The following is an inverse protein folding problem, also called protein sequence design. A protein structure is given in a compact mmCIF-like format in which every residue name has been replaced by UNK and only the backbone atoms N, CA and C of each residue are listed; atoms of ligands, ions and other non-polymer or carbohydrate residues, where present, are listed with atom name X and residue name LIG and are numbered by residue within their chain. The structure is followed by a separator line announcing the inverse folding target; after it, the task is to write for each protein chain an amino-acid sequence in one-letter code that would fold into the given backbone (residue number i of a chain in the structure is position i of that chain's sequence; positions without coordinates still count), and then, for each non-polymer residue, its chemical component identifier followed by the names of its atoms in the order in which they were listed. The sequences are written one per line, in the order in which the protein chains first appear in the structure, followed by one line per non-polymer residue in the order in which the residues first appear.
data_IF_214987386924
#
_entry.id   IF_214987386924
#
_cell.length_a   1.000
_cell.length_b   1.000
_cell.length_c   1.000
_cell.angle_alpha   90.00
_cell.angle_beta   90.00
_cell.angle_gamma   90.00
#
_symmetry.space_group_name_H-M   'P 1'
#
loop_
_entity.id
_entity.type
_entity.pdbx_description
1 polymer ?
#
# COMPACT_ATOMS: atom_id res chain seq x y z
N UNK A 1 -7.06 -14.86 2.42
CA UNK A 1 -7.39 -14.89 3.96
C UNK A 1 -8.81 -14.52 4.54
N UNK A 2 -9.38 -13.49 4.10
CA UNK A 2 -10.84 -12.67 5.11
C UNK A 2 -11.62 -13.49 4.76
N UNK A 3 -12.15 -14.31 3.63
CA UNK A 3 -12.68 -14.94 3.49
C UNK A 3 -13.32 -16.41 3.98
N UNK A 4 -11.81 -16.79 4.11
CA UNK A 4 -11.12 -18.14 5.12
C UNK A 4 -12.10 -17.92 6.84
N UNK A 5 -10.67 -16.84 7.35
CA UNK A 5 -11.67 -16.20 8.78
C UNK A 5 -13.11 -15.82 8.49
N UNK A 6 -13.75 -15.27 7.91
CA UNK A 6 -15.43 -15.00 7.98
C UNK A 6 -15.93 -16.49 7.90
N UNK A 7 -15.74 -17.83 6.89
CA UNK A 7 -16.68 -18.39 7.43
C UNK A 7 -16.18 -19.17 8.27
N UNK A 8 -14.89 -19.39 9.06
CA UNK A 8 -14.70 -19.95 10.20
C UNK A 8 -15.65 -19.36 11.24
N UNK A 9 -15.60 -18.01 11.63
CA UNK A 9 -16.15 -17.50 12.30
C UNK A 9 -17.60 -17.35 12.01
N UNK A 10 -18.24 -17.68 11.08
CA UNK A 10 -20.25 -17.86 10.65
C UNK A 10 -20.18 -19.15 11.13
N UNK A 11 -19.66 -20.41 10.85
CA UNK A 11 -19.59 -21.61 11.35
C UNK A 11 -19.29 -22.04 12.66
N UNK A 12 -18.54 -21.26 13.74
CA UNK A 12 -18.40 -20.81 15.23
C UNK A 12 -19.67 -19.94 15.95
N UNK A 13 -19.97 -18.93 15.38
CA UNK A 13 -20.95 -17.53 16.31
C UNK A 13 -22.08 -18.18 15.50
N UNK A 14 -22.29 -18.82 14.08
CA UNK A 14 -23.56 -19.07 13.84
C UNK A 14 -24.60 -17.72 13.41
N UNK A 15 -23.89 -16.64 12.98
CA UNK A 15 -23.64 -15.51 12.13
C UNK A 15 -23.90 -15.44 10.87
N UNK A 16 -24.66 -14.88 10.15
CA UNK A 16 -24.51 -15.39 8.13
C UNK A 16 -23.52 -14.81 7.63
N UNK A 17 -23.05 -16.10 7.24
CA UNK A 17 -21.81 -15.65 6.51
C UNK A 17 -21.68 -14.88 4.94
N UNK A 18 -21.34 -13.29 4.80
CA UNK A 18 -21.21 -12.40 3.81
C UNK A 18 -19.80 -12.47 3.66
N UNK A 19 -19.41 -12.76 2.31
CA UNK A 19 -18.29 -12.85 1.76
C UNK A 19 -17.59 -11.63 1.77
N UNK A 20 -16.29 -11.64 1.57
CA UNK A 20 -15.14 -10.27 1.29
C UNK A 20 -15.48 -9.81 0.07
N UNK A 21 -15.80 -8.48 -0.21
CA UNK A 21 -15.33 -8.18 -1.89
C UNK A 21 -14.19 -7.84 -2.00
N UNK A 22 -14.10 -8.50 -3.20
CA UNK A 22 -12.26 -8.19 -3.17
C UNK A 22 -11.97 -7.19 -4.11
N UNK A 23 -13.36 -6.25 -4.58
CA UNK A 23 -13.02 -5.14 -4.90
C UNK A 23 -13.07 -3.59 -4.19
N UNK A 24 -14.48 -3.97 -3.73
CA UNK A 24 -15.21 -2.96 -2.80
C UNK A 24 -14.54 -3.18 -1.39
N UNK A 25 -14.22 -4.06 -0.39
CA UNK A 25 -13.92 -4.07 0.65
C UNK A 25 -12.32 -3.96 1.09
N UNK A 26 -11.60 -4.34 -0.03
CA UNK A 26 -10.28 -4.23 -0.31
C UNK A 26 -9.88 -2.94 -0.79
N UNK A 27 -10.86 -2.26 -1.56
CA UNK A 27 -9.96 -0.91 -1.89
C UNK A 27 -10.60 0.22 -0.60
N UNK A 28 -11.85 0.22 -0.12
CA UNK A 28 -12.03 0.45 0.92
C UNK A 28 -11.58 0.59 2.39
N UNK A 29 -11.31 -0.54 2.82
CA UNK A 29 -10.78 -0.71 4.14
C UNK A 29 -9.57 -1.49 4.27
N UNK A 30 -8.48 -1.76 2.74
CA UNK A 30 -7.58 -2.64 3.38
C UNK A 30 -6.14 -1.62 2.26
N UNK A 31 -6.66 -1.08 0.88
CA UNK A 31 -5.49 -0.89 0.22
C UNK A 31 -4.85 0.61 0.39
N UNK A 32 -3.43 0.40 0.67
CA UNK A 32 -2.58 1.25 0.99
C UNK A 32 -2.49 1.58 2.32
N UNK A 33 -3.49 0.58 3.04
CA UNK A 33 -2.98 0.89 4.93
C UNK A 33 -1.98 0.12 5.17
N UNK A 34 -1.60 -0.27 6.22
CA UNK A 34 -0.77 -0.66 7.11
C UNK A 34 -0.77 -2.04 7.15
N UNK A 35 -0.38 -3.09 7.31
CA UNK A 35 -1.39 -4.47 7.78
C UNK A 35 -2.27 -4.52 8.61
N UNK A 36 -1.83 -4.45 9.60
CA UNK A 36 -2.69 -4.56 11.15
C UNK A 36 -4.19 -3.50 10.90
N UNK A 37 -3.88 -1.61 10.02
CA UNK A 37 -4.85 -0.99 9.97
C UNK A 37 -5.98 -1.81 9.08
N UNK A 38 -5.18 -2.28 7.80
CA UNK A 38 -6.08 -2.75 7.13
C UNK A 38 -6.97 -4.00 7.61
N UNK A 39 -6.56 -4.71 8.68
CA UNK A 39 -7.27 -5.66 8.87
C UNK A 39 -8.60 -5.50 9.99
N UNK A 40 -7.79 -4.53 10.97
CA UNK A 40 -8.80 -3.32 12.14
C UNK A 40 -9.56 -2.69 11.08
N UNK A 41 -9.75 -1.99 10.01
CA UNK A 41 -10.42 -1.23 9.69
C UNK A 41 -11.95 -1.89 8.84
N UNK A 42 -11.33 -3.51 7.91
CA UNK A 42 -12.10 -4.06 7.29
C UNK A 42 -13.18 -4.86 8.43
N UNK A 43 -12.77 -5.64 9.26
CA UNK A 43 -13.27 -6.36 10.49
C UNK A 43 -14.61 -5.15 11.52
N UNK A 44 -13.88 -3.94 11.35
CA UNK A 44 -14.86 -2.73 11.63
C UNK A 44 -15.86 -2.41 11.33
N UNK A 45 -15.44 -2.22 9.77
CA UNK A 45 -16.67 -2.40 9.15
C UNK A 45 -17.72 -3.35 8.91
N UNK A 46 -17.76 -4.75 9.81
CA UNK A 46 -18.61 -6.00 9.73
C UNK A 46 -19.16 -5.98 11.02
N UNK A 47 -19.19 -4.94 12.08
CA UNK A 47 -19.35 -4.80 13.67
C UNK A 47 -18.42 -5.97 14.22
N UNK A 48 -16.74 -6.46 13.95
CA UNK A 48 -16.29 -7.21 14.19
C UNK A 48 -15.43 -6.89 15.49
N UNK A 49 -15.08 -6.96 16.58
CA UNK A 49 -14.15 -6.84 17.09
C UNK A 49 -13.28 -7.61 17.86
N UNK A 50 -12.02 -7.75 17.54
CA UNK A 50 -11.10 -8.64 18.28
C UNK A 50 -10.00 -8.28 18.71
N UNK A 51 -9.16 -8.75 19.61
CA UNK A 51 -7.92 -8.80 20.73
C UNK A 51 -6.82 -8.12 19.42
N UNK A 52 -6.36 -6.87 19.60
CA UNK A 52 -5.30 -6.12 18.74
C UNK A 52 -3.94 -7.58 18.77
N UNK A 53 -3.80 -8.46 20.01
CA UNK A 53 -2.48 -9.04 20.30
C UNK A 53 -1.72 -8.39 20.35
N UNK A 54 -0.32 -9.05 19.39
CA UNK A 54 1.29 -9.01 19.59
C UNK A 54 2.15 -9.03 18.33
N UNK A 55 2.97 -8.46 17.70
CA UNK A 55 3.49 -8.44 16.29
C UNK A 55 4.27 -9.88 16.33
N UNK A 56 3.79 -10.52 16.90
CA UNK A 56 4.53 -11.95 17.14
C UNK A 56 3.43 -13.45 17.09
N UNK A 57 2.06 -12.76 17.35
CA UNK A 57 1.11 -13.93 16.97
C UNK A 57 1.08 -14.59 16.61
N UNK A 58 0.71 -16.42 16.16
CA UNK A 58 0.62 -16.63 15.87
C UNK A 58 -0.23 -16.57 14.65
N UNK A 59 -0.24 -17.31 13.15
CA UNK A 59 -1.01 -16.46 11.88
C UNK A 59 -2.56 -17.64 12.41
N UNK A 60 -2.12 -17.75 13.44
CA UNK A 60 -3.65 -18.96 13.88
C UNK A 60 -4.31 -18.25 14.59
N UNK A 61 -3.87 -17.37 15.69
CA UNK A 61 -4.68 -16.08 16.49
C UNK A 61 -5.33 -15.60 15.87
N UNK A 62 -6.54 -15.34 16.79
CA UNK A 62 -7.78 -14.61 16.70
C UNK A 62 -7.49 -13.39 17.05
N UNK A 63 -6.59 -12.98 16.64
CA UNK A 63 -5.93 -11.14 16.87
C UNK A 63 -5.84 -10.59 15.59
N UNK A 64 -6.02 -9.11 15.86
CA UNK A 64 -5.57 -8.04 14.40
C UNK A 64 -4.05 -8.38 14.01
N UNK A 65 -3.00 -8.86 14.98
CA UNK A 65 -1.63 -9.25 14.48
C UNK A 65 -1.39 -10.75 13.92
N UNK A 66 -2.43 -11.68 14.36
CA UNK A 66 -2.55 -13.02 13.82
C UNK A 66 -3.56 -13.32 12.54
N UNK A 67 -4.07 -12.36 12.30
CA UNK A 67 -4.85 -12.43 11.18
C UNK A 67 -3.73 -11.79 10.12
N UNK A 68 -2.64 -10.61 10.76
CA UNK A 68 -2.06 -9.98 9.85
C UNK A 68 -1.04 -10.58 9.34
N UNK A 69 -0.43 -12.05 10.25
CA UNK A 69 0.94 -12.24 10.41
C UNK A 69 0.37 -13.88 9.11
N UNK A 70 -0.79 -14.34 9.25
CA UNK A 70 -1.66 -14.68 7.98
C UNK A 70 -1.68 -14.63 6.64
N UNK A 71 -2.14 -12.97 6.67
CA UNK A 71 -2.28 -12.29 5.45
C UNK A 71 -1.21 -12.47 5.02
N UNK A 72 0.44 -12.21 5.71
CA UNK A 72 1.82 -12.05 5.30
C UNK A 72 2.35 -13.19 4.61
N UNK A 73 2.01 -14.18 5.51
CA UNK A 73 2.26 -15.97 5.22
C UNK A 73 1.53 -15.85 3.69
N UNK A 74 0.73 -16.03 3.40
CA UNK A 74 -0.33 -15.74 2.02
C UNK A 74 0.64 -15.14 0.95
N UNK A 75 0.80 -13.75 1.57
CA UNK A 75 1.95 -13.45 0.43
C UNK A 75 2.72 -13.88 0.39
N UNK A 76 3.99 -14.32 0.84
CA UNK A 76 4.95 -14.77 0.60
C UNK A 76 4.75 -16.08 0.09
N UNK A 77 4.00 -16.93 0.67
CA UNK A 77 3.73 -17.95 -0.79
C UNK A 77 3.35 -18.07 -1.96
N UNK A 78 2.16 -16.88 -2.15
CA UNK A 78 2.23 -16.13 -3.85
C UNK A 78 3.44 -15.34 -4.30
N UNK A 79 4.07 -14.87 -3.65
CA UNK A 79 5.45 -14.43 -4.36
C UNK A 79 6.50 -15.42 -4.11
N UNK A 80 6.51 -16.52 -4.18
CA UNK A 80 7.69 -17.61 -3.68
C UNK A 80 7.34 -18.50 -4.80
N UNK A 81 5.68 -18.77 -5.29
CA UNK A 81 5.07 -19.96 -6.43
C UNK A 81 5.15 -18.87 -8.06
N UNK A 82 4.49 -17.17 -7.50
CA UNK A 82 4.40 -16.67 -8.63
C UNK A 82 5.16 -15.67 -9.40
N UNK A 83 6.16 -14.82 -8.41
CA UNK A 83 7.02 -14.11 -8.28
C UNK A 83 6.18 -12.80 -8.01
N UNK A 84 6.43 -11.66 -8.90
CA UNK A 84 6.02 -10.30 -8.80
C UNK A 84 5.83 -9.91 -10.28
N UNK A 85 4.75 -9.50 -10.43
CA UNK A 85 4.54 -8.98 -12.43
C UNK A 85 4.69 -7.34 -12.11
N UNK A 86 5.97 -6.97 -12.70
CA UNK A 86 6.20 -5.38 -12.74
C UNK A 86 5.52 -5.34 -14.00
N UNK A 87 5.33 -4.08 -13.75
CA UNK A 87 4.59 -3.31 -14.82
C UNK A 87 5.57 -2.40 -16.12
N UNK A 88 5.27 -2.98 -17.20
CA UNK A 88 6.78 -2.44 -18.03
C UNK A 88 6.53 -0.92 -18.09
N UNK A 89 5.20 0.01 -18.31
CA UNK A 89 5.76 1.17 -18.78
C UNK A 89 6.06 2.21 -17.18
N UNK A 90 5.59 1.46 -16.15
CA UNK A 90 6.16 2.01 -14.77
C UNK A 90 7.66 1.67 -14.55
N UNK A 91 8.07 0.41 -15.13
CA UNK A 91 9.53 0.41 -15.20
C UNK A 91 10.29 1.15 -16.22
N UNK A 92 9.62 1.38 -17.72
CA UNK A 92 10.26 2.27 -18.35
C UNK A 92 10.39 3.65 -17.58
N UNK A 93 9.15 4.25 -17.42
CA UNK A 93 9.08 5.61 -16.88
C UNK A 93 10.12 5.82 -15.33
N UNK A 94 10.58 4.61 -14.42
CA UNK A 94 11.42 4.90 -13.25
C UNK A 94 12.93 4.55 -14.06
N UNK A 95 13.18 4.18 -15.04
CA UNK A 95 14.23 4.24 -15.79
C UNK A 95 14.64 5.61 -16.10
N UNK A 96 13.28 6.66 -16.77
CA UNK A 96 13.85 7.62 -17.37
C UNK A 96 13.87 8.34 -16.55
N UNK A 97 13.28 8.41 -15.16
CA UNK A 97 13.28 9.38 -14.43
C UNK A 97 14.81 9.60 -13.56
N UNK A 98 15.26 8.36 -13.44
CA UNK A 98 16.57 8.19 -13.43
C UNK A 98 17.34 8.57 -14.05
N UNK A 99 17.66 8.33 -15.19
CA UNK A 99 18.44 8.74 -16.26
C UNK A 99 18.22 10.50 -16.97
N UNK A 100 17.25 10.79 -16.14
CA UNK A 100 17.19 12.40 -16.06
C UNK A 100 17.72 13.20 -14.73
N UNK A 101 18.35 12.20 -13.58
CA UNK A 101 18.75 12.82 -12.42
C UNK A 101 18.36 12.70 -11.50
N UNK A 102 17.23 12.54 -11.89
CA UNK A 102 16.07 12.86 -10.61
C UNK A 102 16.28 11.76 -9.45
N UNK A 103 15.97 12.15 -8.25
CA UNK A 103 16.32 10.77 -7.17
C UNK A 103 14.63 10.19 -6.67
N UNK A 104 15.13 8.95 -6.51
CA UNK A 104 13.48 8.10 -6.57
C UNK A 104 13.24 7.77 -4.95
N UNK A 105 12.50 7.71 -4.15
CA UNK A 105 11.98 6.90 -2.93
C UNK A 105 10.49 6.36 -3.10
N UNK A 106 10.89 4.79 -2.71
CA UNK A 106 9.48 4.35 -2.53
C UNK A 106 9.11 4.58 -1.37
N UNK A 107 7.84 4.62 -1.36
CA UNK A 107 6.93 4.81 0.15
C UNK A 107 6.14 3.88 -0.09
N UNK A 108 5.93 2.45 0.97
CA UNK A 108 4.97 1.26 1.07
C UNK A 108 4.35 0.98 2.49
N UNK A 109 3.12 0.62 2.48
CA UNK A 109 2.56 0.06 3.58
C UNK A 109 2.99 -1.11 4.11
N UNK A 110 3.60 -1.90 3.01
CA UNK A 110 3.91 -2.80 3.00
C UNK A 110 5.40 -3.69 4.10
N UNK A 111 6.03 -4.12 4.83
CA UNK A 111 6.70 -4.34 5.52
C UNK A 111 7.69 -5.35 4.45
N UNK A 112 7.31 -6.29 3.30
CA UNK A 112 7.79 -6.52 2.02
C UNK A 112 8.18 -6.06 0.77
N UNK A 113 8.46 -4.61 1.28
CA UNK A 113 9.11 -3.87 0.67
C UNK A 113 10.49 -4.09 -0.75
N UNK A 114 10.82 -3.94 0.64
CA UNK A 114 12.23 -4.32 0.37
C UNK A 114 12.70 -5.81 -0.97
N UNK A 115 12.20 -6.95 -0.26
CA UNK A 115 11.70 -7.79 -1.20
C UNK A 115 11.66 -7.96 -2.17
N UNK A 116 10.62 -7.21 -2.39
CA UNK A 116 9.80 -6.93 -3.73
C UNK A 116 10.26 -5.94 -4.65
N UNK A 117 11.36 -5.01 -4.18
CA UNK A 117 12.24 -4.43 -4.88
C UNK A 117 13.40 -5.16 -5.53
N UNK A 118 14.27 -6.29 -4.67
CA UNK A 118 15.43 -6.88 -5.09
C UNK A 118 14.88 -8.03 -6.09
N UNK A 119 13.62 -8.99 -6.13
CA UNK A 119 13.53 -10.00 -6.79
C UNK A 119 12.83 -9.07 -8.10
N UNK A 120 12.29 -7.79 -8.31
CA UNK A 120 11.79 -6.98 -9.27
C UNK A 120 13.23 -6.30 -10.52
N UNK A 121 14.21 -6.35 -9.26
CA UNK A 121 15.55 -5.35 -9.70
C UNK A 121 15.49 -3.67 -9.95
N UNK A 122 14.16 -3.75 -8.92
CA UNK A 122 13.88 -2.11 -9.40
C UNK A 122 14.96 -1.19 -8.17
N UNK A 123 15.29 -1.68 -7.17
CA UNK A 123 15.96 -1.69 -6.03
C UNK A 123 17.01 -0.69 -5.95
N UNK A 124 18.02 -0.85 -7.78
CA UNK A 124 18.85 -0.41 -8.41
C UNK A 124 18.59 1.56 -8.12
N UNK A 125 17.36 1.79 -8.65
CA UNK A 125 16.96 2.58 -9.21
C UNK A 125 16.59 3.68 -7.94
N UNK A 126 16.46 2.92 -6.69
CA UNK A 126 15.67 3.52 -5.40
C UNK A 126 17.14 4.22 -4.25
N UNK A 127 17.04 5.56 -4.27
CA UNK A 127 17.87 6.03 -3.45
C UNK A 127 17.30 5.90 -1.91
N UNK A 128 15.99 6.32 -1.58
CA UNK A 128 15.65 5.71 -0.22
C UNK A 128 14.18 5.12 -0.88
N UNK A 129 13.98 4.48 0.95
CA UNK A 129 12.45 3.90 1.41
C UNK A 129 12.42 3.98 2.65
N UNK A 130 10.59 4.20 2.45
CA UNK A 130 10.18 3.98 3.80
C UNK A 130 8.97 3.28 3.70
N UNK A 131 9.29 2.14 4.27
CA UNK A 131 8.27 0.77 4.17
C UNK A 131 7.51 0.38 5.72
N UNK A 132 6.61 -0.41 5.55
CA UNK A 132 5.93 -1.00 6.77
C UNK A 132 7.10 -1.00 8.00
N UNK A 133 8.27 -1.72 7.99
CA UNK A 133 8.95 -1.81 8.92
C UNK A 133 9.72 -0.52 9.06
N UNK A 134 10.47 0.26 8.77
CA UNK A 134 10.76 1.94 8.75
C UNK A 134 9.43 2.65 9.65
N UNK A 135 8.32 2.40 8.84
CA UNK A 135 6.58 3.01 9.63
C UNK A 135 7.06 2.80 11.07
N UNK A 136 6.96 1.50 11.49
CA UNK A 136 6.70 0.86 12.54
C UNK A 136 7.55 1.20 13.68
N UNK A 137 9.22 1.07 13.31
CA UNK A 137 10.43 1.47 13.89
C UNK A 137 10.44 2.87 14.68
N UNK A 138 10.54 3.90 13.30
CA UNK A 138 10.00 5.49 13.43
C UNK A 138 8.70 5.98 14.36
N UNK A 139 8.23 5.16 14.63
CA UNK A 139 6.31 5.56 14.63
C UNK A 139 5.55 6.04 13.99
N UNK A 140 6.28 6.48 12.47
CA UNK A 140 5.46 6.84 11.58
C UNK A 140 4.08 6.58 11.43
N UNK A 141 2.92 7.72 11.17
CA UNK A 141 1.36 7.43 11.10
C UNK A 141 1.33 6.52 9.36
N UNK A 142 0.31 5.94 9.10
CA UNK A 142 0.26 4.82 8.27
C UNK A 142 -0.62 5.92 7.42
N UNK A 143 -0.48 5.64 5.85
CA UNK A 143 -1.89 6.91 5.04
C UNK A 143 -3.04 6.17 5.41
N UNK A 144 -3.79 7.15 5.45
CA UNK A 144 -4.19 8.67 4.56
C UNK A 144 -2.83 9.61 5.36
N UNK A 145 -2.92 9.55 6.61
CA UNK A 145 -1.44 10.54 6.59
C UNK A 145 -0.34 10.52 5.66
N UNK A 146 -0.39 11.99 5.34
CA UNK A 146 1.08 12.17 5.15
C UNK A 146 2.39 11.78 5.49
N UNK A 147 3.00 11.75 6.51
CA UNK A 147 3.68 11.55 7.37
C UNK A 147 4.85 10.77 6.95
N UNK A 148 4.18 9.42 6.41
CA UNK A 148 5.32 8.42 5.16
C UNK A 148 6.09 9.03 4.35
N UNK A 149 5.13 10.27 3.72
CA UNK A 149 6.22 10.56 2.45
C UNK A 149 6.60 11.50 2.49
N UNK A 150 6.15 12.59 3.58
CA UNK A 150 7.01 13.86 4.32
C UNK A 150 8.30 13.03 4.83
N UNK A 151 8.64 12.11 5.57
CA UNK A 151 9.50 11.53 5.55
C UNK A 151 10.53 11.02 4.61
N UNK A 152 10.38 10.15 3.44
CA UNK A 152 10.69 10.14 2.41
C UNK A 152 11.01 11.73 1.68
N UNK A 153 10.39 12.37 1.39
CA UNK A 153 10.76 13.88 1.33
C UNK A 153 12.14 14.14 1.85
N UNK A 154 11.85 14.63 3.50
CA UNK A 154 12.87 14.53 4.15
C UNK A 154 14.74 13.67 3.82
N UNK A 155 14.24 12.54 3.78
CA UNK A 155 15.27 11.36 3.71
C UNK A 155 16.15 11.79 2.07
N UNK A 156 15.07 12.21 1.19
CA UNK A 156 16.07 12.54 -0.15
C UNK A 156 16.63 14.14 -0.15
N UNK A 157 16.09 15.42 1.11
CA UNK A 157 16.81 16.12 1.13
C UNK A 157 16.13 17.09 0.15
N UNK A 158 14.75 17.28 -0.24
CA UNK A 158 13.80 17.74 -0.65
C UNK A 158 12.53 18.05 -0.26
N UNK A 159 11.71 19.62 -0.46
CA UNK A 159 10.49 20.39 0.23
C UNK A 159 9.70 19.15 -0.55
N UNK A 160 8.52 19.01 0.18
CA UNK A 160 7.35 18.29 -0.43
C UNK A 160 7.32 18.83 -1.99
N UNK A 161 6.79 20.18 -2.18
CA UNK A 161 6.39 20.92 -3.29
C UNK A 161 7.40 20.75 -4.31
N UNK A 162 8.59 20.58 -3.92
CA UNK A 162 9.35 19.57 -4.94
C UNK A 162 9.42 18.26 -5.38
N UNK A 163 8.71 17.27 -4.61
CA UNK A 163 8.46 16.31 -5.14
C UNK A 163 7.15 16.09 -5.50
N UNK A 164 6.84 15.23 -6.73
CA UNK A 164 5.93 14.08 -7.12
C UNK A 164 5.38 12.75 -6.06
N UNK A 165 4.30 12.64 -6.10
CA UNK A 165 3.63 11.37 -5.62
C UNK A 165 3.03 10.82 -6.92
N UNK A 166 3.65 9.38 -6.62
CA UNK A 166 2.96 8.47 -7.73
C UNK A 166 1.80 7.16 -6.91
N UNK A 167 0.77 6.99 -7.15
CA UNK A 167 0.05 6.27 -6.27
C UNK A 167 -1.72 5.77 -7.10
N UNK A 168 -1.43 4.35 -6.85
CA UNK A 168 -2.98 3.61 -7.11
C UNK A 168 -3.93 3.82 -6.31
N UNK A 169 -3.36 3.38 -4.76
CA UNK A 169 -4.75 3.52 -3.64
C UNK A 169 -4.86 4.98 -3.59
N UNK A 170 -6.54 5.08 -2.55
CA UNK A 170 -7.04 6.25 -2.32
C UNK A 170 -6.50 7.13 -1.44
N UNK A 171 -5.80 6.08 -0.51
CA UNK A 171 -5.45 6.55 0.78
C UNK A 171 -4.12 6.79 0.27
N UNK A 172 -3.32 6.71 -0.50
CA UNK A 172 -2.17 7.09 -1.09
C UNK A 172 -1.79 8.72 -1.62
N UNK A 173 -3.20 8.67 -2.29
CA UNK A 173 -3.47 10.08 -3.26
C UNK A 173 -3.50 10.81 -2.05
N UNK A 174 -4.66 10.50 -0.89
CA UNK A 174 -5.44 11.71 -0.08
C UNK A 174 -3.99 11.92 1.05
N UNK A 175 -2.85 11.05 1.24
CA UNK A 175 -1.95 11.33 2.01
C UNK A 175 -0.63 12.55 0.84
N UNK A 176 -0.85 12.11 0.01
CA UNK A 176 0.13 13.08 -1.13
C UNK A 176 -0.49 14.45 -1.40
N UNK A 177 -1.76 14.40 -1.16
CA UNK A 177 -2.37 15.86 -1.35
C UNK A 177 -2.25 16.63 0.02
N UNK A 178 -2.33 15.97 1.17
CA UNK A 178 -2.23 16.42 2.72
C UNK A 178 -0.76 16.83 2.84
N UNK A 179 0.06 16.06 2.40
CA UNK A 179 1.47 16.27 2.58
C UNK A 179 1.96 17.87 1.68
N UNK A 180 1.35 18.27 0.67
CA UNK A 180 1.49 19.46 -0.27
C UNK A 180 2.51 19.43 -0.53
N UNK A 181 2.02 17.90 -1.81
CA UNK A 181 3.64 17.26 -2.20
C UNK A 181 3.50 18.55 -4.18
N UNK A 182 3.92 19.01 -4.64
CA UNK A 182 4.19 19.75 -6.31
C UNK A 182 3.48 18.90 -6.74
N UNK A 183 3.23 17.78 -7.19
CA UNK A 183 2.19 17.24 -7.69
C UNK A 183 1.90 15.63 -7.22
N UNK A 184 0.22 15.72 -7.35
CA UNK A 184 0.60 14.30 -7.25
C UNK A 184 -0.53 13.25 -8.28
N UNK A 185 0.36 12.41 -8.75
CA UNK A 185 -0.53 11.50 -9.86
C UNK A 185 -1.13 10.16 -9.33
N UNK A 186 -2.37 10.14 -9.40
CA UNK A 186 -2.92 9.20 -9.53
C UNK A 186 -2.93 8.25 -10.46
N UNK A 187 -2.87 6.43 -10.78
CA UNK A 187 -2.34 5.35 -11.63
C UNK A 187 -3.62 4.43 -11.10
N UNK A 188 -4.59 4.87 -11.67
CA UNK A 188 -5.81 3.74 -12.21
C UNK A 188 -5.84 2.49 -13.00
N UNK A 189 -5.07 1.63 -12.06
CA UNK A 189 -5.15 0.36 -12.05
C UNK A 189 -6.08 -0.19 -12.11
N UNK A 190 -7.66 0.23 -11.72
CA UNK A 190 -8.36 -0.60 -11.22
C UNK A 190 -9.80 -0.06 -11.66
N UNK A 191 -9.95 1.04 -12.62
CA UNK A 191 -11.41 2.00 -13.01
C UNK A 191 -11.44 2.57 -11.59
N UNK A 192 -10.89 3.51 -11.19
CA UNK A 192 -11.52 4.06 -9.91
C UNK A 192 -10.70 5.82 -10.32
N UNK A 193 -10.55 6.09 -11.38
CA UNK A 193 -9.87 7.07 -11.61
C UNK A 193 -10.96 8.70 -11.35
N UNK A 194 -11.67 8.36 -11.13
CA UNK A 194 -12.88 10.07 -10.35
C UNK A 194 -12.83 9.85 -9.19
N UNK A 195 -12.58 8.62 -8.33
CA UNK A 195 -12.42 8.64 -6.80
C UNK A 195 -10.84 9.03 -6.93
N UNK A 196 -9.90 8.65 -7.54
CA UNK A 196 -8.39 9.46 -7.16
C UNK A 196 -8.27 11.06 -7.12
N UNK A 197 -9.42 11.36 -8.46
CA UNK A 197 -9.24 12.74 -9.05
C UNK A 197 -10.37 13.39 -7.30
N UNK A 198 -11.21 13.18 -6.72
CA UNK A 198 -11.87 13.65 -5.51
C UNK A 198 -10.91 13.14 -4.59
N UNK A 199 -10.12 12.73 -4.61
CA UNK A 199 -9.10 12.25 -3.16
C UNK A 199 -7.57 12.99 -3.37
N UNK A 200 -7.89 13.69 -4.31
CA UNK A 200 -6.52 14.96 -4.21
C UNK A 200 -5.84 14.63 -5.60
N UNK A 201 -5.79 13.81 -6.47
CA UNK A 201 -4.48 13.57 -7.62
C UNK A 201 -4.86 14.61 -8.49
N UNK A 202 -3.89 15.18 -8.99
CA UNK A 202 -3.70 16.52 -10.02
C UNK A 202 -3.85 15.76 -11.19
N UNK A 203 -3.16 14.74 -11.48
CA UNK A 203 -3.25 14.04 -12.73
C UNK A 203 -3.73 12.63 -12.56
N UNK A 204 -4.40 12.25 -13.21
CA UNK A 204 -4.40 10.60 -13.62
C UNK A 204 -3.97 9.83 -14.83
N UNK A 205 -3.55 9.13 -14.58
CA UNK A 205 -3.04 7.85 -15.88
C UNK A 205 -3.07 7.02 -15.61
N UNK A 206 -3.51 5.78 -16.88
CA UNK A 206 -3.85 4.49 -16.17
C UNK A 206 -2.37 3.51 -16.07
N UNK A 207 -1.44 4.07 -17.12
CA UNK A 207 0.24 3.88 -17.18
C UNK A 207 1.13 4.59 -16.79
N UNK A 208 1.86 4.47 -15.87
CA UNK A 208 3.32 5.84 -16.11
C UNK A 208 4.16 5.76 -17.16
N UNK A 209 4.00 5.05 -18.55
CA UNK A 209 4.35 4.71 -19.45
C UNK A 209 3.99 5.88 -20.35
N UNK A 210 2.64 6.08 -19.93
CA UNK A 210 1.86 7.23 -20.51
C UNK A 210 2.26 8.73 -20.67
N UNK A 211 3.03 9.23 -18.77
CA UNK A 211 3.94 9.99 -18.91
C UNK A 211 5.28 10.56 -19.88
N UNK A 212 5.38 9.12 -20.18
CA UNK A 212 7.04 9.42 -21.10
C UNK A 212 6.17 10.25 -22.68
N UNK A 213 5.35 10.14 -22.84
CA UNK A 213 4.75 10.50 -24.52
C UNK A 213 3.97 11.98 -24.53
N UNK A 214 4.55 12.68 -23.35
CA UNK A 214 3.58 13.77 -23.33
C UNK A 214 4.59 15.08 -23.27
#
# INVERSE_FOLDING_TARGET
MFDAYLKERSQRTHEEFVPFDEKNDYQTYVDGKKREDGVRSFLESRDITIPDGQPDDDPDAETIYGLGNRKNQLFQDVLDRDGVHVFEGSRRYVEAVNNAGLSIAVVSSSANTRQVLEVTGLDVFVKQRVDGVTMRDEHIAGKPAPDSYLRAAELLGVQPAQAAVFEDALSGVEAGHAGHFGIVVGVDRVGQADALRRDGADVVVTDLGDLLSA
#
